data_IF_390598326161
#
_entry.id   IF_390598326161
#
_cell.length_a   1.000
_cell.length_b   1.000
_cell.length_c   1.000
_cell.angle_alpha   90.00
_cell.angle_beta   90.00
_cell.angle_gamma   90.00
#
_symmetry.space_group_name_H-M   'P 1'
#
loop_
_entity.id
_entity.type
_entity.pdbx_description
1 polymer ?
#
# COMPACT_ATOMS: atom_id res chain seq x y z
N UNK A 1 26.94 -28.99 6.96
CA UNK A 1 27.66 -27.04 6.79
C UNK A 1 26.30 -26.79 6.10
N UNK A 2 25.35 -26.10 7.08
CA UNK A 2 23.68 -25.94 6.71
C UNK A 2 24.39 -24.44 5.77
N UNK A 3 24.12 -24.59 4.11
CA UNK A 3 24.14 -23.66 3.47
C UNK A 3 23.04 -22.63 3.64
N UNK A 4 23.21 -21.57 4.12
CA UNK A 4 22.57 -20.12 4.54
C UNK A 4 21.87 -19.87 3.30
N UNK A 5 20.79 -19.84 2.77
CA UNK A 5 20.62 -19.92 1.41
C UNK A 5 20.69 -18.53 1.84
N UNK A 6 20.85 -17.61 0.35
CA UNK A 6 21.62 -16.10 0.13
C UNK A 6 19.79 -15.19 0.89
N UNK A 7 19.57 -14.35 1.55
CA UNK A 7 19.13 -13.66 1.99
C UNK A 7 18.27 -12.60 0.82
N UNK A 8 16.77 -13.13 0.54
CA UNK A 8 16.18 -11.83 -0.17
C UNK A 8 16.69 -10.09 0.22
N UNK A 9 17.15 -9.66 -1.02
CA UNK A 9 17.36 -8.15 -0.51
C UNK A 9 16.39 -6.95 -0.70
N UNK A 10 16.42 -6.27 0.47
CA UNK A 10 15.45 -4.85 0.56
C UNK A 10 14.63 -4.98 -0.85
N UNK A 11 15.52 -4.03 -1.67
CA UNK A 11 15.75 -4.02 -2.99
C UNK A 11 14.66 -5.21 -4.24
N UNK A 12 14.32 -6.16 -3.67
CA UNK A 12 14.26 -7.22 -4.68
C UNK A 12 12.26 -7.61 -3.83
N UNK A 13 12.33 -7.47 -2.38
CA UNK A 13 11.49 -7.57 -1.87
C UNK A 13 10.60 -6.41 -2.06
N UNK A 14 10.43 -4.80 -2.13
CA UNK A 14 9.89 -4.39 -2.66
C UNK A 14 9.40 -3.94 -3.91
N UNK A 15 10.78 -4.71 -4.83
CA UNK A 15 10.01 -4.56 -6.29
C UNK A 15 8.87 -6.15 -6.15
N UNK A 16 9.18 -6.95 -5.71
CA UNK A 16 7.92 -7.86 -5.70
C UNK A 16 6.90 -7.57 -4.83
N UNK A 17 7.05 -6.57 -3.80
CA UNK A 17 5.70 -6.35 -3.18
C UNK A 17 4.99 -5.38 -4.44
N UNK A 18 5.98 -4.10 -5.07
CA UNK A 18 5.24 -3.26 -5.66
C UNK A 18 4.37 -4.00 -7.22
N UNK A 19 4.80 -5.02 -7.81
CA UNK A 19 4.29 -5.94 -8.66
C UNK A 19 3.01 -6.56 -8.17
N UNK A 20 2.68 -6.48 -6.86
CA UNK A 20 1.38 -7.16 -5.92
C UNK A 20 0.19 -5.87 -5.37
N UNK A 21 0.89 -4.90 -5.85
CA UNK A 21 0.25 -3.45 -5.35
C UNK A 21 0.45 -3.27 -3.84
N UNK A 22 1.10 -3.93 -3.56
CA UNK A 22 2.10 -3.57 -2.09
C UNK A 22 2.96 -2.43 -1.39
N UNK A 23 3.12 -1.80 -0.93
CA UNK A 23 3.87 -0.98 -0.25
C UNK A 23 4.07 -1.72 0.92
N UNK A 24 6.07 -1.66 0.97
CA UNK A 24 6.57 -2.25 2.25
C UNK A 24 6.41 -1.10 3.36
N UNK A 25 6.03 -1.14 4.59
CA UNK A 25 6.00 -0.89 5.78
C UNK A 25 7.19 -1.15 6.82
N UNK A 26 7.24 -2.55 7.14
CA UNK A 26 7.92 -2.84 7.56
C UNK A 26 8.22 -4.39 7.65
N UNK A 27 9.33 -5.18 8.03
CA UNK A 27 9.64 -6.68 7.91
C UNK A 27 10.55 -6.89 8.97
N UNK A 28 10.55 -8.17 9.03
CA UNK A 28 11.17 -8.85 10.25
C UNK A 28 11.34 -10.20 9.15
N UNK A 29 12.53 -11.16 9.82
CA UNK A 29 13.02 -12.00 9.19
C UNK A 29 12.90 -13.10 10.25
N UNK A 30 12.37 -14.41 10.31
CA UNK A 30 12.27 -15.50 10.79
C UNK A 30 13.52 -16.34 10.75
N UNK A 31 13.54 -17.18 12.11
CA UNK A 31 15.05 -18.13 11.71
C UNK A 31 14.74 -19.22 10.45
N UNK A 32 13.68 -19.32 10.54
CA UNK A 32 13.10 -20.56 9.12
C UNK A 32 13.48 -20.14 7.97
N UNK A 33 13.90 -18.91 7.63
CA UNK A 33 14.01 -18.35 6.56
C UNK A 33 12.83 -17.38 6.17
N UNK A 34 11.63 -17.62 6.64
CA UNK A 34 10.51 -16.90 6.16
C UNK A 34 10.89 -15.61 6.54
N UNK A 35 9.33 -13.92 5.98
CA UNK A 35 9.83 -13.10 6.34
C UNK A 35 8.17 -12.62 6.90
N UNK A 36 8.04 -11.96 8.13
CA UNK A 36 6.93 -11.68 8.45
C UNK A 36 6.73 -9.93 7.87
N UNK A 37 5.70 -9.55 6.87
CA UNK A 37 5.62 -8.47 6.18
C UNK A 37 4.59 -7.14 6.58
N UNK A 38 4.87 -6.29 7.39
CA UNK A 38 3.84 -5.45 7.06
C UNK A 38 3.53 -4.77 6.20
N UNK A 39 2.77 -4.67 5.49
CA UNK A 39 2.42 -3.66 4.24
C UNK A 39 1.01 -3.42 3.96
N UNK A 40 1.19 -1.40 3.28
CA UNK A 40 0.22 -1.40 2.61
C UNK A 40 -0.80 -2.04 1.14
N UNK A 41 -1.63 -2.46 0.90
CA UNK A 41 -2.09 -3.23 -0.27
C UNK A 41 -2.89 -1.74 -0.85
N UNK A 42 -2.69 -1.14 -2.06
CA UNK A 42 -3.30 -0.15 -2.62
C UNK A 42 -4.67 -1.19 -2.87
N UNK A 43 -5.50 -0.69 -2.47
CA UNK A 43 -7.12 -1.10 -2.97
C UNK A 43 -7.48 0.21 -3.56
N UNK A 44 -8.17 -0.35 -4.58
CA UNK A 44 -9.14 0.51 -5.75
C UNK A 44 -10.25 1.11 -5.33
N UNK A 45 -10.81 2.38 -5.09
CA UNK A 45 -11.98 2.70 -4.35
C UNK A 45 -12.34 3.21 -5.63
N UNK A 46 -13.33 2.96 -6.57
CA UNK A 46 -13.77 3.22 -7.85
C UNK A 46 -14.73 4.53 -7.53
N UNK A 47 -14.15 5.64 -8.28
CA UNK A 47 -15.24 6.64 -7.79
C UNK A 47 -16.30 6.64 -9.11
N UNK A 48 -17.01 7.45 -9.13
CA UNK A 48 -18.10 7.79 -9.94
C UNK A 48 -17.49 8.54 -11.54
N UNK A 49 -16.44 9.43 -11.12
CA UNK A 49 -15.97 10.71 -12.12
C UNK A 49 -14.91 11.09 -12.11
N UNK A 50 -14.12 10.27 -11.50
CA UNK A 50 -12.19 11.03 -11.34
C UNK A 50 -11.55 9.61 -11.83
N UNK A 51 -12.02 8.34 -11.99
CA UNK A 51 -11.63 6.46 -11.97
C UNK A 51 -10.91 6.14 -10.73
N UNK A 52 -10.40 5.38 -10.76
CA UNK A 52 -9.97 4.38 -9.77
C UNK A 52 -8.65 5.36 -9.03
N UNK A 53 -9.24 5.41 -7.09
CA UNK A 53 -8.85 6.16 -6.32
C UNK A 53 -7.99 5.14 -5.62
N UNK A 54 -6.49 4.74 -5.31
CA UNK A 54 -5.99 4.08 -4.50
C UNK A 54 -6.16 3.87 -3.29
N UNK A 55 -6.25 3.10 -2.05
CA UNK A 55 -6.62 3.33 -0.68
C UNK A 55 -5.28 2.18 0.00
N UNK A 56 -4.52 2.82 0.78
CA UNK A 56 -3.75 1.97 1.29
C UNK A 56 -3.90 1.61 2.41
N UNK A 57 -4.34 0.46 2.47
CA UNK A 57 -4.94 -0.61 3.71
C UNK A 57 -3.69 -1.57 3.91
N UNK A 58 -3.44 -1.38 4.96
CA UNK A 58 -3.13 -2.32 5.91
C UNK A 58 -2.98 -3.98 5.93
N UNK A 59 -1.66 -4.42 5.63
CA UNK A 59 -2.08 -6.16 5.29
C UNK A 59 -0.50 -6.79 5.94
N UNK A 60 -0.47 -7.28 6.80
CA UNK A 60 0.60 -8.58 7.57
C UNK A 60 0.57 -9.84 6.26
N UNK A 61 1.53 -10.10 5.86
CA UNK A 61 2.43 -10.72 4.99
C UNK A 61 2.95 -12.01 5.56
N UNK A 62 3.20 -13.24 4.73
CA UNK A 62 4.37 -14.17 5.32
C UNK A 62 5.00 -13.97 3.91
N UNK A 63 5.38 -14.13 3.67
CA UNK A 63 6.66 -14.18 2.23
C UNK A 63 8.12 -15.18 2.33
N UNK A 64 8.11 -16.07 2.01
CA UNK A 64 8.99 -17.44 1.45
C UNK A 64 9.90 -16.56 0.36
N UNK A 65 11.34 -16.17 0.66
CA UNK A 65 12.00 -16.17 -0.36
C UNK A 65 12.47 -17.05 -1.47
N UNK A 66 12.95 -16.68 -2.32
CA UNK A 66 13.82 -17.45 -3.24
C UNK A 66 14.85 -17.56 -3.68
N UNK A 67 15.29 -17.01 -2.67
CA UNK A 67 17.15 -16.81 -2.88
C UNK A 67 17.22 -15.26 -2.84
N UNK A 68 17.93 -14.28 -3.42
CA UNK A 68 18.51 -13.13 -2.70
C UNK A 68 17.40 -12.16 -4.06
N UNK A 69 16.98 -12.65 -4.91
CA UNK A 69 16.76 -12.01 -6.06
C UNK A 69 15.03 -12.16 -6.40
N UNK A 70 14.15 -13.22 -5.79
CA UNK A 70 13.07 -13.57 -5.67
C UNK A 70 12.28 -13.91 -4.46
N UNK A 71 10.87 -13.55 -5.48
CA UNK A 71 9.98 -14.05 -3.92
C UNK A 71 9.45 -15.53 -4.69
N UNK A 72 9.42 -16.61 -3.90
CA UNK A 72 8.83 -17.76 -3.77
C UNK A 72 7.37 -17.73 -4.39
N UNK A 73 6.77 -17.35 -2.49
CA UNK A 73 5.32 -17.11 -2.43
C UNK A 73 5.28 -15.95 -1.62
N UNK A 74 3.72 -15.43 -1.38
CA UNK A 74 3.21 -14.25 -0.39
C UNK A 74 1.88 -14.51 -0.27
N UNK A 75 1.51 -14.86 0.91
CA UNK A 75 0.61 -15.59 1.71
C UNK A 75 -0.28 -13.67 2.08
N UNK A 76 -1.60 -14.29 2.21
CA UNK A 76 -2.19 -12.82 3.30
C UNK A 76 -2.13 -11.84 2.91
N UNK A 77 -2.02 -11.62 1.04
CA UNK A 77 -2.45 -10.77 0.18
C UNK A 77 -3.16 -9.45 0.12
N UNK A 78 -4.17 -10.13 0.86
CA UNK A 78 -5.64 -10.11 0.51
C UNK A 78 -6.08 -8.63 1.66
N UNK A 79 -6.49 -7.41 1.91
CA UNK A 79 -7.35 -7.00 3.05
C UNK A 79 -8.37 -7.56 4.05
N UNK A 80 -7.95 -7.10 4.74
CA UNK A 80 -10.14 -7.86 5.04
C UNK A 80 -11.16 -6.97 4.75
N UNK A 81 -12.14 -7.99 4.65
CA UNK A 81 -13.22 -7.68 3.87
C UNK A 81 -14.08 -6.13 4.43
N UNK A 82 -14.23 -6.09 5.43
CA UNK A 82 -14.64 -4.74 6.11
C UNK A 82 -13.54 -3.60 5.35
N UNK A 83 -12.53 -3.84 5.97
CA UNK A 83 -11.37 -2.58 5.68
C UNK A 83 -11.78 -2.52 3.87
N UNK A 84 -11.71 -3.19 2.78
CA UNK A 84 -11.84 -3.31 1.50
C UNK A 84 -13.60 -2.10 1.20
N UNK A 85 -14.69 -2.81 2.29
CA UNK A 85 -16.03 -1.88 2.51
C UNK A 85 -15.33 -0.55 2.55
N UNK A 86 -14.83 -0.25 3.63
CA UNK A 86 -14.47 0.66 4.70
C UNK A 86 -13.80 1.96 3.66
N UNK A 87 -12.87 1.42 2.65
CA UNK A 87 -12.00 2.37 1.67
C UNK A 87 -12.90 2.74 0.95
N UNK A 88 -14.29 2.38 0.15
CA UNK A 88 -14.86 3.24 -0.82
C UNK A 88 -15.91 4.32 0.28
N UNK A 89 -16.05 3.57 1.37
CA UNK A 89 -17.42 5.17 2.26
C UNK A 89 -16.05 5.76 2.93
N UNK A 90 -15.26 5.98 3.06
CA UNK A 90 -13.63 6.59 3.52
C UNK A 90 -13.54 7.89 2.13
N UNK A 91 -13.44 7.22 0.65
CA UNK A 91 -12.94 8.12 -0.32
C UNK A 91 -14.07 8.92 -0.39
N UNK A 92 -15.26 8.40 -0.63
CA UNK A 92 -16.79 8.97 -0.86
C UNK A 92 -16.98 10.60 0.35
N UNK A 93 -17.06 9.73 1.57
CA UNK A 93 -16.73 10.76 2.92
C UNK A 93 -15.48 11.77 3.18
N UNK A 94 -14.09 11.75 2.34
CA UNK A 94 -13.01 12.96 1.73
C UNK A 94 -14.04 13.30 0.82
N UNK A 95 -14.43 13.08 -0.91
CA UNK A 95 -14.89 14.01 -1.50
C UNK A 95 -16.44 14.60 -1.25
N UNK A 96 -17.36 14.58 -0.45
CA UNK A 96 -18.43 14.88 0.20
C UNK A 96 -18.02 16.16 0.93
N UNK A 97 -17.07 16.03 1.79
CA UNK A 97 -16.62 16.89 2.92
C UNK A 97 -15.56 18.24 2.44
N UNK A 98 -15.13 17.59 0.87
CA UNK A 98 -13.61 18.69 0.28
C UNK A 98 -12.46 18.25 1.33
N UNK A 99 -12.33 16.82 1.76
CA UNK A 99 -11.15 16.83 2.37
C UNK A 99 -9.83 16.43 1.52
N UNK A 100 -10.12 16.27 0.88
CA UNK A 100 -9.21 15.67 -0.38
C UNK A 100 -8.39 16.49 -0.79
N UNK A 101 -7.47 16.83 -1.41
CA UNK A 101 -6.07 17.53 -1.77
C UNK A 101 -6.58 16.65 -3.10
N UNK A 102 -6.05 17.65 -4.55
CA UNK A 102 -6.04 17.15 -5.76
C UNK A 102 -7.01 16.35 -6.81
N UNK A 103 -8.51 16.83 -6.64
CA UNK A 103 -8.97 16.44 -8.14
C UNK A 103 -9.24 17.57 -8.43
N UNK A 104 -10.04 17.73 -9.75
CA UNK A 104 -10.31 18.83 -10.51
C UNK A 104 -11.64 19.54 -9.72
N UNK A 105 -10.87 21.21 -9.50
CA UNK A 105 -12.20 22.06 -9.22
C UNK A 105 -12.37 22.31 -7.45
N UNK A 106 -10.92 21.39 -6.82
CA UNK A 106 -11.26 21.81 -5.71
C UNK A 106 -10.41 22.87 -4.83
N UNK A 107 -10.82 23.59 -4.39
CA UNK A 107 -10.29 25.12 -3.00
C UNK A 107 -9.95 24.42 -2.04
N UNK A 108 -8.51 25.02 -1.56
CA UNK A 108 -7.46 24.20 -0.70
C UNK A 108 -8.10 24.34 0.76
N UNK A 109 -9.24 24.58 0.91
CA UNK A 109 -9.57 24.87 2.39
C UNK A 109 -9.79 23.70 3.23
N UNK A 110 -8.64 23.56 4.23
CA UNK A 110 -9.42 22.16 5.09
C UNK A 110 -9.08 20.56 4.79
N UNK A 111 -7.70 20.65 3.95
CA UNK A 111 -7.54 19.17 2.95
C UNK A 111 -6.97 18.58 4.20
N UNK A 112 -6.99 17.42 4.38
CA UNK A 112 -6.85 16.24 5.00
C UNK A 112 -5.93 15.26 4.44
N UNK A 113 -6.32 15.31 3.64
CA UNK A 113 -6.11 14.08 2.60
C UNK A 113 -5.51 14.68 0.98
N UNK A 114 -4.49 14.18 0.61
CA UNK A 114 -3.75 14.78 -0.74
C UNK A 114 -3.98 13.01 -2.30
N UNK A 115 -3.90 13.38 -3.03
CA UNK A 115 -3.76 12.43 -3.70
C UNK A 115 -2.16 12.35 -4.55
N UNK A 116 -1.73 11.25 -4.35
CA UNK A 116 -0.29 11.57 -4.96
C UNK A 116 -0.22 10.41 -6.03
N UNK A 117 0.86 10.58 -7.04
CA UNK A 117 0.84 9.52 -8.07
C UNK A 117 1.94 8.79 -8.04
N UNK A 118 1.91 7.40 -7.71
CA UNK A 118 2.84 6.50 -7.31
C UNK A 118 3.38 6.27 -8.73
N UNK A 119 4.86 5.47 -8.67
CA UNK A 119 5.94 4.88 -9.79
C UNK A 119 4.76 4.00 -10.88
N UNK A 120 3.87 4.19 -10.46
CA UNK A 120 2.99 3.17 -11.46
C UNK A 120 1.67 3.66 -12.34
N UNK A 121 2.25 5.24 -11.69
CA UNK A 121 0.94 6.38 -12.53
C UNK A 121 -0.45 6.14 -11.97
N UNK A 122 -0.70 5.47 -10.85
CA UNK A 122 -1.63 5.36 -10.13
C UNK A 122 -1.64 6.17 -8.92
N UNK A 123 -3.10 7.04 -8.97
CA UNK A 123 -3.54 8.31 -8.35
C UNK A 123 -3.93 7.68 -6.37
N UNK A 124 -3.25 7.56 -5.87
CA UNK A 124 -2.95 7.11 -4.26
C UNK A 124 -3.09 8.05 -3.40
N UNK A 125 -4.43 8.02 -2.24
CA UNK A 125 -4.46 8.49 -1.55
C UNK A 125 -3.52 8.57 -0.25
N UNK A 126 -3.13 9.50 0.34
CA UNK A 126 -2.22 9.62 1.11
C UNK A 126 -2.57 10.67 2.27
N UNK A 127 -2.65 10.57 3.74
CA UNK A 127 -2.69 11.74 4.82
C UNK A 127 -1.74 12.76 4.32
N UNK A 128 -2.37 14.29 4.24
CA UNK A 128 -1.62 14.80 4.50
C UNK A 128 -1.17 14.82 5.63
N UNK A 129 0.50 15.10 5.88
CA UNK A 129 1.20 15.16 6.91
C UNK A 129 1.52 16.69 7.29
N UNK A 130 0.40 16.78 8.47
CA UNK A 130 0.94 18.25 9.30
C UNK A 130 2.17 18.42 9.22
N UNK A 131 2.47 19.21 8.56
CA UNK A 131 3.87 19.77 8.93
C UNK A 131 3.95 20.71 9.89
N UNK A 132 4.40 19.97 11.32
CA UNK A 132 4.35 20.44 12.40
C UNK A 132 5.43 21.67 11.70
N UNK A 133 4.94 23.27 12.11
CA UNK A 133 5.85 24.51 11.78
C UNK A 133 6.85 24.10 12.93
#
# INVERSE_FOLDING_TARGET
>A
MASKEPAITETALKQALEKKNLELVSYTRNDDGTMDVEANKLYPALTDDHGPLYVPLPVSLTISPNGEHDVKSIENDSPDKDAARDAKQFVKMLIDNKQLSGMPGEQQLHTTHKIDTNAKGQRVIRRQGFSGS
#
